data_IF_309050744254
#
_entry.id   IF_309050744254
#
_cell.length_a   1.000
_cell.length_b   1.000
_cell.length_c   1.000
_cell.angle_alpha   90.00
_cell.angle_beta   90.00
_cell.angle_gamma   90.00
#
_symmetry.space_group_name_H-M   'P 1'
#
loop_
_entity.id
_entity.type
_entity.pdbx_description
1 polymer ?
#
# COMPACT_ATOMS: atom_id res chain seq x y z
N UNK A 1 -23.40 30.73 -19.35
CA UNK A 1 -25.33 30.42 -19.62
C UNK A 1 -25.34 28.70 -19.75
N UNK A 2 -25.70 27.81 -18.82
CA UNK A 2 -26.67 26.67 -18.97
C UNK A 2 -27.87 27.00 -19.05
N UNK A 3 -28.50 26.55 -20.27
CA UNK A 3 -30.06 26.16 -20.65
C UNK A 3 -30.26 25.14 -19.71
N UNK A 4 -31.44 25.26 -18.91
CA UNK A 4 -31.74 23.46 -18.14
C UNK A 4 -32.41 22.70 -20.14
N UNK A 5 -31.91 21.75 -20.07
CA UNK A 5 -32.02 20.25 -20.92
C UNK A 5 -33.87 19.82 -20.90
N UNK A 6 -34.31 20.33 -21.14
CA UNK A 6 -35.76 20.38 -20.84
C UNK A 6 -36.38 18.74 -21.79
N UNK A 7 -36.19 17.55 -21.77
CA UNK A 7 -36.79 16.08 -22.28
C UNK A 7 -38.05 16.81 -22.98
N UNK A 8 -38.89 17.35 -22.48
CA UNK A 8 -40.25 17.60 -23.54
C UNK A 8 -40.55 17.94 -24.11
N UNK A 9 -39.11 19.50 -24.84
CA UNK A 9 -39.19 20.43 -25.36
C UNK A 9 -38.69 19.63 -26.85
N UNK A 10 -38.15 18.25 -26.63
CA UNK A 10 -37.33 17.67 -28.15
C UNK A 10 -38.87 16.75 -28.60
N UNK A 11 -39.24 17.34 -29.84
CA UNK A 11 -39.95 16.38 -30.70
C UNK A 11 -39.67 14.82 -30.81
N UNK A 12 -40.62 13.82 -29.64
CA UNK A 12 -40.21 12.20 -29.72
C UNK A 12 -40.56 11.80 -31.60
N UNK A 13 -39.61 11.29 -31.66
CA UNK A 13 -39.96 10.98 -33.34
C UNK A 13 -41.05 9.67 -32.54
N UNK A 14 -42.41 9.76 -33.92
CA UNK A 14 -43.21 8.72 -33.54
C UNK A 14 -42.89 7.52 -33.89
N UNK A 15 -42.11 6.79 -32.61
CA UNK A 15 -41.52 5.35 -33.15
C UNK A 15 -42.60 4.66 -33.64
N UNK A 16 -42.29 3.74 -34.72
CA UNK A 16 -43.56 2.90 -35.07
C UNK A 16 -43.35 1.82 -34.24
N UNK A 17 -44.97 1.30 -34.08
CA UNK A 17 -45.11 0.58 -32.86
C UNK A 17 -44.63 -0.31 -32.78
N UNK A 18 -43.50 -1.05 -32.16
CA UNK A 18 -42.36 -1.92 -31.73
C UNK A 18 -43.31 -3.51 -32.32
N UNK A 19 -43.02 -4.04 -33.51
CA UNK A 19 -43.61 -5.38 -34.09
C UNK A 19 -43.39 -5.78 -33.00
N UNK A 20 -44.54 -6.70 -32.42
CA UNK A 20 -45.02 -7.53 -31.62
C UNK A 20 -44.07 -8.36 -31.17
N UNK A 21 -43.41 -8.65 -30.15
CA UNK A 21 -42.58 -9.46 -29.69
C UNK A 21 -43.11 -11.20 -30.31
N UNK A 22 -41.55 -11.58 -30.71
CA UNK A 22 -41.70 -13.04 -31.37
C UNK A 22 -43.04 -14.18 -30.14
N UNK A 23 -44.02 -14.62 -30.49
CA UNK A 23 -44.97 -16.30 -29.37
C UNK A 23 -43.81 -16.29 -28.53
N UNK A 24 -44.25 -16.31 -27.35
CA UNK A 24 -43.61 -16.77 -26.47
C UNK A 24 -41.52 -15.73 -25.84
N UNK A 25 -41.59 -14.88 -26.51
CA UNK A 25 -39.77 -13.87 -26.51
C UNK A 25 -39.92 -14.22 -24.79
N UNK A 26 -40.59 -13.45 -24.10
CA UNK A 26 -40.43 -13.34 -22.74
C UNK A 26 -40.68 -14.73 -21.71
N UNK A 27 -41.38 -16.03 -22.32
CA UNK A 27 -41.13 -16.92 -21.36
C UNK A 27 -39.80 -17.93 -22.23
N UNK A 28 -39.57 -17.53 -22.98
CA UNK A 28 -37.77 -18.54 -23.36
C UNK A 28 -36.60 -17.17 -22.78
N UNK A 29 -36.91 -16.14 -22.41
CA UNK A 29 -36.23 -15.03 -21.81
C UNK A 29 -35.07 -15.25 -20.64
N UNK A 30 -35.92 -15.78 -19.64
CA UNK A 30 -35.11 -16.79 -18.11
C UNK A 30 -34.08 -17.35 -18.79
N UNK A 31 -34.84 -18.48 -19.43
CA UNK A 31 -33.93 -19.67 -19.82
C UNK A 31 -32.60 -19.15 -20.49
N UNK A 32 -32.82 -18.12 -21.98
CA UNK A 32 -31.74 -17.46 -22.81
C UNK A 32 -31.05 -16.34 -21.82
N UNK A 33 -31.33 -16.29 -20.57
CA UNK A 33 -30.14 -15.37 -19.85
C UNK A 33 -29.81 -16.11 -19.00
N UNK A 34 -29.90 -17.33 -18.05
CA UNK A 34 -29.46 -18.45 -17.48
C UNK A 34 -28.16 -19.37 -18.73
N UNK A 35 -28.60 -19.35 -19.87
CA UNK A 35 -27.46 -20.02 -20.83
C UNK A 35 -26.29 -19.11 -21.23
N UNK A 36 -26.70 -17.84 -21.27
CA UNK A 36 -25.55 -16.77 -21.04
C UNK A 36 -24.88 -16.47 -19.85
N UNK A 37 -25.31 -16.42 -18.43
CA UNK A 37 -24.77 -16.70 -17.63
C UNK A 37 -23.62 -17.58 -17.41
N UNK A 38 -24.36 -18.95 -17.97
CA UNK A 38 -23.80 -20.41 -17.65
C UNK A 38 -22.49 -20.35 -18.45
N UNK A 39 -22.25 -19.84 -19.55
CA UNK A 39 -21.49 -19.73 -20.96
C UNK A 39 -20.84 -18.55 -20.79
N UNK A 40 -20.83 -17.61 -19.68
CA UNK A 40 -19.71 -16.55 -18.77
C UNK A 40 -19.07 -17.68 -17.81
N UNK A 41 -19.48 -18.60 -17.29
CA UNK A 41 -18.49 -18.80 -16.25
C UNK A 41 -17.13 -19.50 -16.89
N UNK A 42 -16.41 -18.90 -16.66
CA UNK A 42 -15.37 -19.64 -17.54
C UNK A 42 -14.74 -20.92 -16.89
N UNK A 43 -15.22 -22.09 -17.56
CA UNK A 43 -14.38 -22.99 -16.92
C UNK A 43 -12.60 -23.08 -16.72
N UNK A 44 -12.22 -23.26 -16.01
CA UNK A 44 -10.86 -22.55 -15.98
C UNK A 44 -10.20 -23.25 -16.47
N UNK A 45 -10.08 -22.21 -17.78
CA UNK A 45 -9.07 -22.70 -18.79
C UNK A 45 -8.01 -23.51 -18.36
N UNK A 46 -8.41 -24.94 -18.79
CA UNK A 46 -7.13 -26.21 -18.34
C UNK A 46 -5.99 -26.05 -19.55
N UNK A 47 -5.04 -24.89 -19.29
CA UNK A 47 -3.99 -24.83 -20.60
C UNK A 47 -3.07 -25.47 -19.56
N UNK A 48 -3.02 -26.38 -18.52
CA UNK A 48 -2.08 -27.31 -18.04
C UNK A 48 -2.88 -28.40 -18.15
N UNK A 49 -3.39 -29.52 -18.79
CA UNK A 49 -4.28 -30.66 -18.16
C UNK A 49 -3.09 -31.44 -17.62
N UNK A 50 -1.88 -31.52 -17.68
CA UNK A 50 -0.83 -32.45 -17.05
C UNK A 50 -1.36 -31.83 -15.95
N UNK A 51 -1.14 -30.92 -15.26
CA UNK A 51 -1.45 -30.22 -13.77
C UNK A 51 -2.81 -30.55 -13.24
N UNK A 52 -3.53 -31.30 -14.11
CA UNK A 52 -4.52 -31.57 -13.29
C UNK A 52 -4.97 -33.06 -13.10
N UNK A 53 -4.19 -33.77 -13.96
CA UNK A 53 -3.56 -35.08 -13.56
C UNK A 53 -3.29 -35.68 -12.61
N UNK A 54 -2.57 -34.78 -11.75
CA UNK A 54 -2.04 -34.43 -10.42
C UNK A 54 -3.05 -34.16 -9.20
N UNK A 55 -2.75 -35.41 -7.88
CA UNK A 55 -3.78 -35.30 -7.31
C UNK A 55 -3.82 -33.79 -5.92
N UNK A 56 -4.91 -33.47 -5.66
CA UNK A 56 -5.05 -32.35 -4.64
C UNK A 56 -4.36 -31.68 -4.03
N UNK A 57 -3.81 -32.43 -3.47
CA UNK A 57 -2.53 -31.99 -2.19
C UNK A 57 -1.26 -32.01 -2.79
N UNK A 58 -1.14 -32.41 -3.91
CA UNK A 58 0.31 -32.56 -4.66
C UNK A 58 0.56 -31.21 -5.68
N UNK A 59 -0.90 -30.78 -6.48
CA UNK A 59 -0.72 -29.12 -7.27
C UNK A 59 -0.15 -28.11 -5.86
N UNK A 60 -0.88 -28.74 -4.58
CA UNK A 60 -0.73 -27.46 -3.32
C UNK A 60 1.00 -27.41 -3.35
N UNK A 61 1.03 -28.58 -3.45
CA UNK A 61 2.54 -28.73 -2.65
C UNK A 61 4.14 -28.08 -3.84
N UNK A 62 3.20 -28.85 -4.89
CA UNK A 62 3.71 -27.77 -6.41
C UNK A 62 3.81 -26.12 -6.09
N UNK A 63 2.27 -25.63 -5.97
CA UNK A 63 2.37 -24.26 -6.20
C UNK A 63 3.07 -23.38 -4.68
N UNK A 64 2.86 -24.16 -3.90
CA UNK A 64 4.11 -23.29 -2.63
C UNK A 64 5.31 -23.82 -2.97
N UNK A 65 5.67 -24.77 -3.40
CA UNK A 65 7.49 -24.70 -3.68
C UNK A 65 7.77 -24.39 -4.72
N UNK A 66 6.92 -23.72 -5.96
CA UNK A 66 7.40 -22.45 -7.04
C UNK A 66 7.21 -21.37 -6.26
N UNK A 67 6.09 -20.89 -5.49
CA UNK A 67 6.23 -19.59 -4.54
C UNK A 67 7.49 -19.29 -3.80
N UNK A 68 7.90 -20.53 -3.30
CA UNK A 68 8.87 -20.40 -1.90
C UNK A 68 10.39 -20.38 -3.07
N UNK A 69 10.52 -21.06 -3.90
CA UNK A 69 11.16 -21.10 -4.86
C UNK A 69 11.65 -19.70 -5.23
N UNK A 70 10.70 -19.32 -6.09
CA UNK A 70 10.60 -17.72 -7.12
C UNK A 70 10.76 -16.84 -6.12
N UNK A 71 10.53 -16.84 -4.85
CA UNK A 71 10.80 -15.90 -3.11
C UNK A 71 12.65 -16.07 -3.07
N UNK A 72 13.03 -17.27 -3.04
CA UNK A 72 14.24 -17.45 -2.46
C UNK A 72 15.35 -16.94 -3.87
N UNK A 73 14.84 -17.56 -5.21
CA UNK A 73 15.75 -17.13 -6.15
C UNK A 73 15.23 -15.45 -6.61
N UNK A 74 14.78 -14.86 -6.12
CA UNK A 74 14.50 -13.31 -6.21
C UNK A 74 15.38 -12.90 -5.34
N UNK A 75 15.40 -13.00 -4.27
CA UNK A 75 16.71 -12.81 -3.11
C UNK A 75 17.93 -13.05 -3.31
N UNK A 76 17.99 -14.47 -4.08
CA UNK A 76 19.87 -14.40 -4.52
C UNK A 76 20.30 -13.65 -5.59
N UNK A 77 19.11 -13.49 -6.51
CA UNK A 77 19.43 -12.70 -7.85
C UNK A 77 18.84 -11.43 -7.55
N UNK A 78 18.48 -10.99 -6.66
CA UNK A 78 17.98 -9.42 -6.40
C UNK A 78 19.77 -9.05 -6.26
N UNK A 79 20.46 -7.95 -6.77
CA UNK A 79 21.37 -7.31 -6.49
C UNK A 79 20.99 -6.97 -5.36
N UNK A 80 22.27 -6.67 -3.96
CA UNK A 80 21.70 -6.41 -2.75
C UNK A 80 21.32 -5.02 -3.24
N UNK A 81 20.53 -4.27 -2.44
CA UNK A 81 20.12 -3.18 -2.63
C UNK A 81 21.51 -2.48 -2.14
N UNK A 82 22.04 -1.51 -2.89
CA UNK A 82 23.41 -1.16 -2.21
C UNK A 82 22.88 -0.12 -0.99
N UNK A 83 22.28 -0.09 -0.10
CA UNK A 83 22.07 0.91 1.08
C UNK A 83 23.56 1.53 1.18
N UNK A 84 23.89 1.98 -0.14
CA UNK A 84 25.64 3.22 0.02
C UNK A 84 25.33 3.37 1.46
N UNK A 85 26.40 3.34 2.28
CA UNK A 85 26.72 4.25 3.25
C UNK A 85 26.26 5.72 2.57
N UNK A 86 25.32 6.39 3.24
CA UNK A 86 25.13 7.98 3.20
C UNK A 86 25.80 8.17 4.15
N UNK A 87 27.28 8.52 3.87
CA UNK A 87 27.94 9.13 4.62
C UNK A 87 27.88 10.13 5.62
N UNK A 88 27.84 9.18 7.24
CA UNK A 88 27.17 9.64 8.11
C UNK A 88 28.21 10.83 8.61
N UNK A 89 29.38 10.37 8.22
CA UNK A 89 30.69 11.55 7.89
C UNK A 89 30.27 12.99 7.64
N UNK A 90 29.47 12.92 6.15
CA UNK A 90 28.82 14.35 5.37
C UNK A 90 27.97 15.18 6.36
N UNK A 91 27.12 14.87 7.32
CA UNK A 91 25.84 15.47 7.84
C UNK A 91 26.79 16.26 9.08
N UNK A 92 28.17 15.42 9.48
CA UNK A 92 28.34 15.97 10.64
C UNK A 92 29.44 16.77 10.44
N UNK A 93 28.92 17.28 9.02
CA UNK A 93 30.08 18.12 8.51
C UNK A 93 29.30 19.80 8.43
N UNK A 94 27.76 19.15 7.96
CA UNK A 94 26.85 20.87 7.44
C UNK A 94 27.20 21.70 8.68
N UNK A 95 27.70 22.89 8.49
CA UNK A 95 27.25 23.70 9.95
C UNK A 95 26.13 24.32 9.93
N UNK A 96 25.67 24.60 11.14
CA UNK A 96 24.39 24.77 12.04
C UNK A 96 23.76 26.18 11.00
N UNK A 97 24.50 26.27 10.52
CA UNK A 97 23.97 28.03 9.70
C UNK A 97 22.93 27.50 8.59
N UNK A 98 23.85 26.02 8.11
CA UNK A 98 23.32 26.18 6.82
C UNK A 98 22.17 25.24 6.93
N UNK A 99 21.73 23.86 7.67
CA UNK A 99 20.69 23.47 8.58
C UNK A 99 19.70 24.66 8.80
N UNK A 100 19.61 25.75 9.24
CA UNK A 100 18.70 26.38 9.76
C UNK A 100 17.77 27.10 8.49
N UNK A 101 18.95 27.65 7.60
CA UNK A 101 18.60 28.13 6.52
C UNK A 101 17.70 27.35 5.52
N UNK A 102 18.55 26.08 5.24
CA UNK A 102 17.73 24.98 4.98
C UNK A 102 16.23 25.16 5.46
N UNK A 103 15.97 24.76 6.62
CA UNK A 103 14.76 24.97 7.23
C UNK A 103 13.93 25.82 7.44
N UNK A 104 14.61 27.00 7.05
CA UNK A 104 13.69 28.07 6.97
C UNK A 104 13.50 28.62 4.76
N UNK A 105 14.19 28.12 4.43
CA UNK A 105 14.26 27.89 2.55
C UNK A 105 13.45 26.63 2.17
N UNK A 106 13.39 25.95 2.56
CA UNK A 106 12.10 24.83 2.36
C UNK A 106 11.24 24.96 3.30
N UNK A 107 10.24 25.03 2.53
CA UNK A 107 8.60 24.74 2.82
C UNK A 107 8.08 23.77 3.70
N UNK A 108 9.16 22.77 3.54
CA UNK A 108 9.01 21.12 3.75
C UNK A 108 9.69 21.11 5.02
N UNK A 109 8.27 20.72 6.23
CA UNK A 109 8.38 20.49 7.40
C UNK A 109 9.52 19.26 7.60
N UNK A 110 10.28 18.98 8.33
CA UNK A 110 11.10 17.73 8.32
C UNK A 110 10.18 16.95 8.82
N UNK A 111 9.59 15.90 8.66
CA UNK A 111 8.80 14.84 8.95
C UNK A 111 9.39 13.30 9.54
N UNK A 112 8.53 13.11 10.33
CA UNK A 112 8.75 11.94 11.24
C UNK A 112 9.42 10.65 10.53
N UNK A 113 9.16 10.78 9.36
CA UNK A 113 9.05 9.59 7.92
C UNK A 113 10.63 10.09 7.89
N UNK A 114 11.04 11.40 7.33
CA UNK A 114 12.21 11.47 6.97
C UNK A 114 13.40 11.37 7.88
N UNK A 115 13.06 11.52 9.40
CA UNK A 115 13.91 10.74 10.33
C UNK A 115 13.84 9.19 10.66
N UNK A 116 13.13 8.68 10.28
CA UNK A 116 13.17 7.37 10.06
C UNK A 116 14.17 6.55 8.88
N UNK A 117 14.13 7.22 8.06
CA UNK A 117 15.23 6.98 6.52
C UNK A 117 16.38 7.24 7.41
N UNK A 118 16.68 8.10 8.95
CA UNK A 118 18.31 8.25 8.94
C UNK A 118 18.49 6.88 9.87
N UNK A 119 19.71 6.46 9.10
CA UNK A 119 20.22 5.28 10.06
C UNK A 119 20.98 5.12 10.82
N UNK A 120 20.95 6.68 11.63
CA UNK A 120 21.66 7.50 12.90
C UNK A 120 21.28 7.23 13.76
N UNK A 121 20.13 6.72 13.72
CA UNK A 121 19.14 6.27 14.84
C UNK A 121 19.36 4.42 15.95
N UNK A 122 20.08 3.64 14.93
CA UNK A 122 20.56 2.73 15.34
C UNK A 122 21.56 2.20 16.33
N UNK A 123 22.75 3.78 15.76
CA UNK A 123 23.53 3.91 16.22
C UNK A 123 24.03 4.77 17.73
N UNK A 124 22.84 5.10 18.43
CA UNK A 124 22.82 5.46 19.52
C UNK A 124 23.21 4.70 20.44
N UNK A 125 24.37 4.67 21.63
CA UNK A 125 24.37 3.75 22.17
C UNK A 125 23.11 4.04 23.48
N UNK A 126 22.30 3.03 23.00
CA UNK A 126 21.27 3.04 24.00
C UNK A 126 21.67 2.61 25.37
N UNK A 127 22.51 2.10 25.14
CA UNK A 127 23.28 1.35 26.55
C UNK A 127 23.14 2.54 28.00
N UNK A 128 23.86 3.43 27.42
CA UNK A 128 24.02 4.81 28.45
C UNK A 128 22.44 5.48 28.24
N UNK A 129 21.36 5.57 27.93
CA UNK A 129 20.21 6.13 28.01
C UNK A 129 19.45 4.85 28.82
N UNK A 130 19.90 3.53 28.83
CA UNK A 130 19.13 2.68 29.56
C UNK A 130 18.90 2.37 30.93
N UNK A 131 20.17 2.29 31.32
CA UNK A 131 21.19 2.14 32.62
C UNK A 131 21.86 3.77 33.05
N UNK A 132 20.71 4.74 33.25
CA UNK A 132 20.94 5.55 34.14
C UNK A 132 20.97 5.32 35.71
N UNK A 133 22.44 5.38 36.18
CA UNK A 133 22.76 5.06 37.60
C UNK A 133 21.84 5.86 38.80
N UNK A 134 21.44 5.30 39.76
CA UNK A 134 20.59 5.88 40.81
C UNK A 134 21.48 7.06 41.18
N UNK A 135 22.36 7.54 40.89
CA UNK A 135 23.28 8.63 41.81
C UNK A 135 22.69 9.85 40.38
N UNK A 136 23.08 9.48 39.24
CA UNK A 136 22.21 10.70 38.23
C UNK A 136 20.65 10.58 38.02
N UNK A 137 19.61 9.86 38.46
CA UNK A 137 18.42 9.80 39.10
C UNK A 137 18.14 10.85 40.00
N UNK A 138 18.74 10.36 41.25
CA UNK A 138 19.10 11.47 42.15
C UNK A 138 19.61 12.97 41.85
N UNK A 139 20.43 12.80 41.30
CA UNK A 139 20.96 14.62 40.48
C UNK A 139 20.04 15.27 40.17
N UNK A 140 18.98 14.33 38.76
CA UNK A 140 17.89 14.89 38.40
C UNK A 140 16.70 15.28 38.92
N UNK A 141 16.37 14.48 40.14
CA UNK A 141 15.30 14.80 41.03
C UNK A 141 15.21 16.34 41.72
N UNK A 142 16.59 15.95 42.37
CA UNK A 142 17.05 17.22 43.43
C UNK A 142 17.24 18.43 42.38
N UNK A 143 17.69 18.44 41.16
CA UNK A 143 17.51 19.50 39.97
C UNK A 143 16.37 20.07 39.84
N UNK A 144 15.21 19.18 39.79
CA UNK A 144 13.64 19.51 39.57
C UNK A 144 13.21 20.81 40.46
N UNK A 145 13.22 22.11 39.66
CA UNK A 145 12.69 22.76 40.32
C UNK A 145 11.96 22.65 41.09
N UNK A 146 11.10 22.21 42.29
CA UNK A 146 9.77 22.47 43.12
C UNK A 146 8.92 23.84 42.72
N UNK A 147 8.26 23.77 41.67
CA UNK A 147 7.29 24.86 41.75
C UNK A 147 6.04 23.88 42.61
N UNK A 148 6.44 24.70 43.90
CA UNK A 148 5.95 25.22 45.05
C UNK A 148 5.01 26.35 44.73
N UNK A 149 4.08 26.87 43.99
CA UNK A 149 3.41 27.61 43.06
C UNK A 149 1.74 27.18 44.56
N UNK A 150 2.21 27.67 45.83
CA UNK A 150 1.45 27.99 46.73
C UNK A 150 0.58 29.42 46.19
N UNK A 151 -0.85 28.53 45.84
CA UNK A 151 -2.32 30.09 45.88
C UNK A 151 -3.15 29.19 46.94
#
# INVERSE_FOLDING_TARGET
MNKPFRLDEHRRRPQPPLAPPPDRYFEQLPMRVMQRVQATNPAPAATWGWLSALSAPLRTALASAVVLGGFAASFLLSPEATIQPVASTSLAQVPREELVQYLMASEQRVTLSDLAELPAAQNLPTDTYLHASPDELQEVLDGQPSEETYL
#
